data_IF_809489960843
#
_entry.id   IF_809489960843
#
_cell.length_a   1.000
_cell.length_b   1.000
_cell.length_c   1.000
_cell.angle_alpha   90.00
_cell.angle_beta   90.00
_cell.angle_gamma   90.00
#
_symmetry.space_group_name_H-M   'P 1'
#
loop_
_entity.id
_entity.type
_entity.pdbx_description
1 polymer ?
#
# COMPACT_ATOMS: atom_id res chain seq x y z
N UNK A 1 -73.13 5.13 -47.94
CA UNK A 1 -72.46 4.68 -46.62
C UNK A 1 -71.29 4.48 -46.12
N UNK A 2 -70.89 5.79 -45.98
CA UNK A 2 -70.41 6.10 -44.86
C UNK A 2 -69.91 7.45 -44.72
N UNK A 3 -69.41 9.18 -45.10
CA UNK A 3 -69.54 10.04 -43.74
C UNK A 3 -68.29 9.49 -43.17
N UNK A 4 -67.52 10.54 -42.89
CA UNK A 4 -67.56 11.63 -42.52
C UNK A 4 -66.03 12.84 -42.42
N UNK A 5 -65.54 13.91 -42.68
CA UNK A 5 -64.81 14.92 -42.13
C UNK A 5 -63.70 14.70 -42.16
N UNK A 6 -62.56 15.79 -42.43
CA UNK A 6 -62.40 16.72 -42.35
C UNK A 6 -61.99 17.03 -41.26
N UNK A 7 -60.37 17.80 -41.03
CA UNK A 7 -60.71 18.92 -39.93
C UNK A 7 -58.93 18.14 -38.90
N UNK A 8 -58.00 18.65 -38.46
CA UNK A 8 -57.50 19.84 -39.67
C UNK A 8 -55.62 19.96 -38.83
N UNK A 9 -54.53 20.04 -39.89
CA UNK A 9 -53.78 21.02 -39.68
C UNK A 9 -53.27 21.64 -38.54
N UNK A 10 -52.12 21.39 -37.93
CA UNK A 10 -51.32 21.98 -36.71
C UNK A 10 -52.06 21.90 -35.47
N UNK A 11 -51.28 20.75 -35.03
CA UNK A 11 -50.29 20.85 -33.54
C UNK A 11 -49.32 19.28 -33.61
N UNK A 12 -48.36 19.27 -33.79
CA UNK A 12 -47.35 18.53 -33.30
C UNK A 12 -45.86 19.21 -34.19
N UNK A 13 -45.68 20.20 -34.60
CA UNK A 13 -44.86 20.68 -34.43
C UNK A 13 -43.80 20.95 -33.14
N UNK A 14 -43.32 19.89 -32.42
CA UNK A 14 -42.50 20.54 -30.94
C UNK A 14 -41.89 18.93 -30.72
N UNK A 15 -40.93 18.64 -31.40
CA UNK A 15 -39.94 17.82 -30.24
C UNK A 15 -38.65 17.59 -31.39
N UNK A 16 -37.83 18.27 -32.01
CA UNK A 16 -36.52 17.98 -32.42
C UNK A 16 -35.79 18.81 -31.97
N UNK A 17 -34.80 18.99 -30.56
CA UNK A 17 -33.82 20.12 -30.90
C UNK A 17 -32.58 18.73 -30.52
N UNK A 18 -31.32 19.57 -30.69
CA UNK A 18 -30.49 18.40 -30.51
C UNK A 18 -29.57 18.05 -31.53
N UNK A 19 -29.31 18.74 -33.27
CA UNK A 19 -28.11 18.94 -33.34
C UNK A 19 -27.26 19.92 -34.28
N UNK A 20 -27.40 20.86 -33.47
CA UNK A 20 -26.45 21.88 -33.50
C UNK A 20 -26.03 23.09 -32.53
N UNK A 21 -24.37 22.57 -32.63
CA UNK A 21 -23.90 23.25 -31.15
C UNK A 21 -22.31 22.71 -31.14
N UNK A 22 -21.30 22.17 -31.44
CA UNK A 22 -19.95 22.70 -30.80
C UNK A 22 -18.97 22.81 -32.15
N UNK A 23 -19.33 24.02 -33.03
CA UNK A 23 -18.22 24.35 -33.62
C UNK A 23 -17.64 25.19 -32.71
N UNK A 24 -16.09 25.14 -32.80
CA UNK A 24 -14.99 26.34 -32.04
C UNK A 24 -15.19 26.95 -30.53
N UNK A 25 -14.78 25.94 -29.96
CA UNK A 25 -14.12 26.46 -28.61
C UNK A 25 -12.69 25.85 -28.55
N UNK A 26 -12.01 26.82 -28.66
CA UNK A 26 -10.49 27.04 -28.61
C UNK A 26 -9.62 26.41 -28.42
N UNK A 27 -8.63 26.05 -29.35
CA UNK A 27 -7.21 25.65 -29.33
C UNK A 27 -6.65 26.11 -28.09
N UNK A 28 -6.91 24.83 -26.66
CA UNK A 28 -6.61 24.58 -25.79
C UNK A 28 -5.14 25.09 -26.10
N UNK A 29 -4.32 25.40 -26.36
CA UNK A 29 -2.82 25.29 -25.95
C UNK A 29 -2.55 24.78 -24.99
N UNK A 30 -2.51 23.38 -24.59
CA UNK A 30 -2.45 22.53 -23.70
C UNK A 30 -0.54 23.03 -23.66
N UNK A 31 -0.74 23.54 -22.52
CA UNK A 31 1.09 23.88 -22.14
C UNK A 31 1.52 22.04 -21.90
N UNK A 32 1.95 22.04 -23.14
CA UNK A 32 3.32 21.01 -23.41
C UNK A 32 4.36 21.28 -22.12
N UNK A 33 3.69 20.64 -20.66
CA UNK A 33 5.10 20.49 -19.82
C UNK A 33 5.73 19.97 -20.75
N UNK A 34 6.62 20.05 -21.18
CA UNK A 34 8.00 19.49 -22.24
C UNK A 34 8.80 18.52 -20.79
N UNK A 35 8.67 17.93 -20.32
CA UNK A 35 9.11 17.51 -19.53
C UNK A 35 10.76 17.13 -19.94
N UNK A 36 11.63 18.41 -20.08
CA UNK A 36 12.63 18.33 -21.21
C UNK A 36 13.54 19.02 -19.46
N UNK A 37 13.54 18.26 -17.89
CA UNK A 37 14.42 18.71 -17.27
C UNK A 37 15.28 17.42 -16.91
N UNK A 38 16.71 17.74 -16.46
CA UNK A 38 17.68 16.98 -16.32
C UNK A 38 17.25 15.60 -16.09
N UNK A 39 17.41 14.87 -16.26
CA UNK A 39 16.58 13.26 -16.57
C UNK A 39 17.78 12.63 -16.23
N UNK A 40 19.52 13.06 -15.79
CA UNK A 40 20.43 12.58 -15.04
C UNK A 40 20.08 11.73 -14.01
N UNK A 41 19.86 12.71 -13.22
CA UNK A 41 20.00 12.45 -11.35
C UNK A 41 18.87 11.06 -10.95
N UNK A 42 17.23 11.71 -11.65
CA UNK A 42 16.32 10.75 -11.54
C UNK A 42 16.53 9.60 -12.13
N UNK A 43 16.46 9.40 -13.44
CA UNK A 43 17.22 7.93 -14.19
C UNK A 43 18.23 7.00 -13.57
N UNK A 44 19.34 7.86 -12.55
CA UNK A 44 20.13 7.26 -11.91
C UNK A 44 19.66 6.57 -10.80
N UNK A 45 19.08 7.32 -10.34
CA UNK A 45 18.23 6.64 -9.08
C UNK A 45 17.18 5.28 -9.36
N UNK A 46 16.29 5.80 -10.84
CA UNK A 46 15.39 5.05 -11.24
C UNK A 46 16.53 3.43 -11.06
N UNK A 47 17.60 3.58 -11.79
CA UNK A 47 18.58 2.58 -12.42
C UNK A 47 18.77 1.91 -11.13
N UNK A 48 19.67 2.73 -10.44
CA UNK A 48 20.04 2.00 -9.05
C UNK A 48 18.53 1.36 -8.12
N UNK A 49 17.43 1.85 -8.37
CA UNK A 49 16.02 1.23 -7.93
C UNK A 49 15.86 -0.25 -7.99
N UNK A 50 15.99 0.09 -9.97
CA UNK A 50 15.78 -1.57 -10.33
C UNK A 50 16.69 -2.33 -10.34
N UNK A 51 18.67 -1.77 -10.18
CA UNK A 51 19.71 -2.73 -9.75
C UNK A 51 19.62 -3.56 -8.17
N UNK A 52 18.53 -2.82 -7.42
CA UNK A 52 18.45 -3.19 -6.13
C UNK A 52 17.36 -4.54 -5.66
N UNK A 53 16.57 -4.68 -6.77
CA UNK A 53 15.30 -5.47 -6.79
C UNK A 53 15.81 -6.55 -7.49
N UNK A 54 16.99 -7.06 -8.28
CA UNK A 54 17.63 -8.01 -9.09
C UNK A 54 18.61 -8.40 -8.30
N UNK A 55 18.90 -7.67 -7.34
CA UNK A 55 20.23 -8.61 -6.25
C UNK A 55 19.81 -9.26 -5.36
N UNK A 56 20.62 -10.54 -5.28
CA UNK A 56 20.93 -11.57 -4.50
C UNK A 56 20.91 -11.15 -2.57
N UNK A 57 20.79 -11.49 -1.40
CA UNK A 57 20.66 -11.38 -0.91
C UNK A 57 22.72 -11.14 -0.21
N UNK A 58 23.30 -11.75 -0.82
CA UNK A 58 24.60 -11.12 -0.63
C UNK A 58 25.34 -10.44 -1.08
N UNK A 59 24.66 -10.12 -2.27
CA UNK A 59 25.14 -8.92 -2.83
C UNK A 59 24.30 -7.45 -2.23
N UNK A 60 22.89 -7.94 -1.54
CA UNK A 60 22.41 -6.39 -1.07
C UNK A 60 23.20 -6.21 0.18
N UNK A 61 24.14 -7.11 1.05
CA UNK A 61 25.02 -6.53 2.36
C UNK A 61 26.35 -6.14 1.79
N UNK A 62 26.51 -6.65 0.81
CA UNK A 62 28.02 -6.18 -0.03
C UNK A 62 27.69 -4.67 -1.13
N UNK A 63 26.10 -4.50 -0.89
CA UNK A 63 26.25 -2.90 -1.49
C UNK A 63 25.86 -2.19 0.06
N UNK A 64 24.92 -2.68 0.85
CA UNK A 64 24.93 -2.00 1.80
C UNK A 64 26.12 -1.14 2.58
N UNK A 65 27.01 -2.22 2.47
CA UNK A 65 28.53 -1.88 2.61
C UNK A 65 29.12 -0.75 2.28
N UNK A 66 29.33 -0.82 0.81
CA UNK A 66 29.79 0.19 -0.05
C UNK A 66 28.77 1.32 0.06
N UNK A 67 28.24 1.49 -0.01
CA UNK A 67 26.64 2.56 -0.04
C UNK A 67 27.26 3.59 1.36
N UNK A 68 26.75 2.39 2.58
CA UNK A 68 27.32 3.26 3.75
C UNK A 68 29.20 4.42 3.82
N UNK A 69 29.63 3.29 3.20
CA UNK A 69 31.52 3.49 3.13
C UNK A 69 31.52 4.88 2.21
N UNK A 70 31.04 4.69 1.28
CA UNK A 70 31.06 5.90 0.15
C UNK A 70 30.30 7.55 1.08
N UNK A 71 28.96 7.23 1.80
CA UNK A 71 28.67 8.69 2.14
C UNK A 71 29.50 8.88 3.40
N UNK A 72 29.86 7.34 4.34
CA UNK A 72 30.89 8.06 5.05
C UNK A 72 31.92 8.97 4.86
N UNK A 73 32.79 8.04 3.57
CA UNK A 73 34.11 8.91 2.75
C UNK A 73 33.67 10.39 2.15
N UNK A 74 32.35 10.70 1.72
CA UNK A 74 32.04 12.07 1.22
C UNK A 74 30.43 12.16 1.30
N UNK A 75 30.22 12.99 2.13
CA UNK A 75 28.76 13.41 2.88
C UNK A 75 28.46 14.55 2.03
N UNK A 76 28.33 14.18 0.43
CA UNK A 76 27.38 14.73 -0.77
C UNK A 76 25.95 14.22 -0.47
N UNK A 77 25.17 15.33 -1.23
CA UNK A 77 23.98 14.87 -2.12
C UNK A 77 23.53 13.42 -2.33
N UNK A 78 24.40 13.17 -3.08
CA UNK A 78 24.31 11.66 -4.23
C UNK A 78 24.08 10.31 -3.11
N UNK A 79 25.44 10.14 -2.35
CA UNK A 79 25.77 9.15 -1.48
C UNK A 79 24.52 9.20 -0.41
N UNK A 80 24.03 10.31 0.03
CA UNK A 80 22.86 10.19 0.94
C UNK A 80 21.39 9.97 0.44
N UNK A 81 21.25 10.45 -1.13
CA UNK A 81 20.03 10.10 -1.65
C UNK A 81 20.43 8.26 -1.70
N UNK A 82 21.32 7.89 -2.41
CA UNK A 82 21.78 6.49 -2.29
C UNK A 82 21.77 5.63 -1.61
N UNK A 83 22.37 6.43 0.13
CA UNK A 83 21.88 5.03 0.98
C UNK A 83 20.86 5.16 1.79
N UNK A 84 19.98 6.58 1.79
CA UNK A 84 18.20 6.77 1.39
C UNK A 84 17.45 5.77 0.72
N UNK A 85 18.03 5.61 -0.39
CA UNK A 85 17.39 4.82 -1.33
C UNK A 85 17.27 3.41 -1.17
N UNK A 86 18.69 2.87 -0.95
CA UNK A 86 18.79 1.31 -0.18
C UNK A 86 18.61 1.18 0.94
N UNK A 87 18.25 1.79 2.25
CA UNK A 87 17.23 1.93 3.41
C UNK A 87 15.96 1.69 3.24
N UNK A 88 15.55 2.18 1.54
CA UNK A 88 13.68 2.10 1.61
C UNK A 88 13.43 1.22 0.64
N UNK A 89 14.16 0.52 -0.08
CA UNK A 89 13.90 -0.46 -0.84
C UNK A 89 14.39 -2.15 -0.45
N UNK A 90 15.49 -2.13 -0.06
CA UNK A 90 15.94 -2.95 0.60
C UNK A 90 15.08 -4.13 1.70
N UNK A 91 14.76 -5.09 1.05
CA UNK A 91 14.41 -5.98 2.10
C UNK A 91 14.45 -6.10 3.59
N UNK A 92 13.98 -6.05 4.56
CA UNK A 92 13.94 -6.34 6.05
C UNK A 92 15.15 -8.02 6.02
N UNK A 93 16.23 -7.72 6.72
CA UNK A 93 16.55 -6.78 7.93
C UNK A 93 17.61 -5.86 7.42
N UNK A 94 17.82 -5.41 6.21
CA UNK A 94 18.85 -4.80 5.29
C UNK A 94 18.21 -3.33 5.34
N UNK A 95 16.91 -3.25 5.06
CA UNK A 95 16.06 -2.08 4.73
C UNK A 95 15.65 -1.67 6.21
N UNK A 96 16.05 -0.14 6.21
CA UNK A 96 15.39 0.41 7.47
C UNK A 96 14.48 2.06 7.11
N UNK A 97 13.32 2.03 6.74
CA UNK A 97 12.78 2.95 6.61
C UNK A 97 12.71 4.61 7.51
N UNK A 98 13.10 3.82 8.71
CA UNK A 98 12.90 5.18 9.18
C UNK A 98 14.53 6.10 9.15
N UNK A 99 15.57 5.33 9.25
CA UNK A 99 16.78 5.09 8.81
C UNK A 99 16.78 6.72 7.54
N UNK A 100 15.91 5.68 6.44
CA UNK A 100 15.83 6.52 4.82
C UNK A 100 15.37 7.56 5.35
N UNK A 101 14.04 8.00 6.24
CA UNK A 101 13.02 9.05 6.45
C UNK A 101 14.33 10.18 7.22
N UNK A 102 14.94 9.41 7.89
CA UNK A 102 15.95 10.81 8.88
C UNK A 102 17.15 11.16 8.02
N UNK A 103 17.75 10.31 6.46
CA UNK A 103 18.38 10.90 5.97
C UNK A 103 17.90 11.60 5.19
N UNK A 104 16.99 11.53 4.46
CA UNK A 104 15.90 12.62 3.59
C UNK A 104 15.58 14.26 3.82
N UNK A 105 14.98 13.81 5.56
CA UNK A 105 14.12 14.97 6.33
C UNK A 105 15.34 16.26 7.00
N UNK A 106 15.57 16.69 5.63
CA UNK A 106 17.05 18.04 5.92
C UNK A 106 16.14 18.82 6.66
N UNK A 107 17.01 19.51 7.78
CA UNK A 107 16.39 20.62 8.09
C UNK A 107 16.71 21.96 7.51
N UNK A 108 15.90 23.39 6.83
CA UNK A 108 16.05 24.40 6.02
C UNK A 108 17.01 24.94 6.85
N UNK A 109 18.34 24.90 5.92
CA UNK A 109 19.76 25.09 6.38
C UNK A 109 20.82 24.52 6.64
N UNK A 110 21.06 23.24 6.38
CA UNK A 110 22.16 22.23 5.82
C UNK A 110 22.34 22.90 4.31
N UNK A 111 23.73 23.06 3.96
CA UNK A 111 24.89 23.33 3.15
C UNK A 111 24.11 22.16 2.20
N UNK A 112 23.71 21.34 2.48
CA UNK A 112 23.44 19.69 1.45
C UNK A 112 22.03 19.42 1.09
N UNK A 113 21.25 19.97 1.72
CA UNK A 113 19.62 20.38 1.90
C UNK A 113 18.91 20.64 0.93
N UNK A 114 19.94 21.51 -0.05
CA UNK A 114 18.97 21.89 -1.25
C UNK A 114 19.52 22.07 -2.55
N UNK A 115 19.82 20.73 -2.79
CA UNK A 115 21.11 20.24 -3.63
C UNK A 115 20.04 19.93 -5.10
N UNK A 116 20.55 19.62 -5.81
CA UNK A 116 19.98 18.75 -7.16
C UNK A 116 18.79 17.74 -7.29
N UNK A 117 19.10 16.79 -6.10
CA UNK A 117 18.45 15.85 -5.44
C UNK A 117 17.28 16.07 -4.77
N UNK A 118 17.33 17.37 -4.35
CA UNK A 118 16.74 17.89 -3.36
C UNK A 118 14.87 18.00 -4.06
N UNK A 119 14.24 17.76 -5.45
CA UNK A 119 13.22 17.52 -5.58
C UNK A 119 12.90 15.95 -5.25
N UNK A 120 13.68 14.99 -5.63
CA UNK A 120 13.23 13.80 -5.69
C UNK A 120 13.38 13.45 -3.93
N UNK A 121 13.74 13.97 -3.06
CA UNK A 121 13.70 14.15 -1.68
C UNK A 121 12.57 14.57 -0.74
N UNK A 122 11.86 15.69 -1.47
CA UNK A 122 10.94 15.52 -1.34
C UNK A 122 9.61 14.58 -1.73
N UNK A 123 9.79 13.98 -3.15
CA UNK A 123 9.03 13.25 -3.47
C UNK A 123 8.97 11.96 -2.74
N UNK A 124 10.00 11.39 -2.53
CA UNK A 124 10.44 10.16 -1.34
C UNK A 124 9.84 10.45 0.01
N UNK A 125 9.69 11.71 0.59
CA UNK A 125 9.20 11.85 2.00
C UNK A 125 8.16 11.28 2.30
N UNK A 126 7.08 11.94 1.51
CA UNK A 126 5.09 11.64 2.02
C UNK A 126 5.54 9.93 2.02
N UNK A 127 6.08 9.49 0.84
CA UNK A 127 5.71 8.19 -0.05
C UNK A 127 6.58 7.11 0.95
N UNK A 128 7.65 7.50 1.56
CA UNK A 128 8.52 6.81 2.70
C UNK A 128 7.24 6.89 4.28
N UNK A 129 7.18 8.09 4.67
CA UNK A 129 6.11 8.21 5.74
C UNK A 129 4.90 7.49 5.79
N UNK A 130 4.28 7.35 4.52
CA UNK A 130 2.91 6.49 4.17
C UNK A 130 2.87 4.79 4.15
N UNK A 131 4.49 4.59 3.88
CA UNK A 131 4.94 3.06 3.98
C UNK A 131 5.03 2.72 5.91
N UNK A 132 5.70 3.85 6.18
CA UNK A 132 6.14 3.35 7.78
C UNK A 132 4.11 3.13 8.56
N UNK A 133 3.79 4.27 8.09
CA UNK A 133 2.17 4.11 8.07
C UNK A 133 1.58 2.57 7.88
N UNK A 134 1.82 2.21 6.59
CA UNK A 134 1.12 1.16 6.25
C UNK A 134 2.02 -0.20 7.15
N UNK A 135 3.44 -0.04 6.93
CA UNK A 135 3.81 -0.89 8.47
C UNK A 135 3.09 -1.09 9.87
N UNK A 136 2.95 -0.09 9.81
CA UNK A 136 2.56 0.16 11.72
C UNK A 136 1.21 -0.73 11.98
N UNK A 137 0.61 -0.35 10.66
CA UNK A 137 -1.02 -0.76 10.46
C UNK A 137 -0.95 -1.76 10.38
N UNK A 138 -0.09 -3.02 10.05
CA UNK A 138 0.35 -4.13 9.21
C UNK A 138 0.21 -4.99 10.22
N UNK A 139 1.24 -4.71 11.02
CA UNK A 139 1.62 -4.79 12.63
C UNK A 139 0.76 -5.05 13.64
N UNK A 140 0.07 -3.86 13.83
CA UNK A 140 -1.22 -3.94 14.20
C UNK A 140 -2.00 -5.03 14.09
N UNK A 141 -2.51 -5.27 12.90
CA UNK A 141 -3.68 -6.10 12.25
C UNK A 141 -3.22 -7.38 12.56
N UNK A 142 -1.47 -7.63 12.39
CA UNK A 142 -1.41 -8.95 12.85
C UNK A 142 -1.61 -9.27 14.58
N UNK A 143 -1.33 -8.56 14.78
CA UNK A 143 -1.01 -8.53 16.49
C UNK A 143 -3.04 -8.99 16.70
N UNK A 144 -3.63 -8.15 16.41
CA UNK A 144 -5.17 -8.47 16.74
C UNK A 144 -5.44 -9.84 16.16
N UNK A 145 -5.01 -10.40 14.84
CA UNK A 145 -5.49 -11.62 14.46
C UNK A 145 -4.61 -12.93 15.43
N UNK A 146 -3.50 -12.46 15.79
CA UNK A 146 -3.24 -13.49 17.02
C UNK A 146 -3.74 -13.59 18.00
N UNK A 147 -4.02 -12.28 18.83
CA UNK A 147 -4.99 -12.53 20.19
C UNK A 147 -6.29 -13.19 19.62
N UNK A 148 -6.96 -12.92 18.49
CA UNK A 148 -8.14 -14.02 18.17
C UNK A 148 -8.02 -15.27 17.73
N UNK A 149 -6.84 -15.61 17.17
CA UNK A 149 -6.34 -17.09 17.20
C UNK A 149 -6.70 -17.56 18.65
N UNK A 150 -5.89 -17.03 19.36
CA UNK A 150 -5.38 -17.42 20.74
C UNK A 150 -7.21 -17.48 21.33
N UNK A 151 -8.06 -16.53 21.43
CA UNK A 151 -9.49 -16.44 21.97
C UNK A 151 -9.90 -17.80 21.20
N UNK A 152 -10.17 -18.09 20.14
CA UNK A 152 -10.95 -18.98 19.22
C UNK A 152 -10.31 -20.59 19.96
N UNK A 153 -8.74 -20.79 20.03
CA UNK A 153 -8.01 -21.60 20.80
C UNK A 153 -8.93 -21.95 21.67
N UNK A 154 -8.81 -21.48 23.24
CA UNK A 154 -9.42 -21.30 23.92
C UNK A 154 -11.03 -21.25 24.33
N UNK A 155 -11.34 -21.04 23.21
CA UNK A 155 -13.28 -21.42 22.93
C UNK A 155 -13.39 -22.53 22.75
N UNK A 156 -12.73 -23.28 21.95
CA UNK A 156 -12.45 -24.71 21.23
C UNK A 156 -11.99 -25.75 22.74
N UNK A 157 -10.95 -25.20 23.24
CA UNK A 157 -10.46 -26.06 24.18
C UNK A 157 -11.52 -26.20 25.18
N UNK A 158 -12.44 -24.87 25.86
CA UNK A 158 -13.74 -24.90 26.55
C UNK A 158 -14.78 -25.82 26.18
N UNK A 159 -15.41 -25.72 25.01
CA UNK A 159 -16.20 -26.49 23.94
C UNK A 159 -15.32 -28.42 24.14
N UNK A 160 -14.50 -28.59 24.12
CA UNK A 160 -13.83 -30.33 23.88
C UNK A 160 -13.91 -30.60 25.35
N UNK A 161 -13.82 -29.38 26.70
CA UNK A 161 -14.18 -29.97 27.77
C UNK A 161 -15.34 -30.36 28.16
N UNK A 162 -16.37 -29.28 27.73
CA UNK A 162 -17.71 -30.00 28.34
C UNK A 162 -18.40 -30.67 27.08
N UNK A 163 -17.81 -31.09 26.07
CA UNK A 163 -17.84 -32.32 25.41
C UNK A 163 -17.94 -33.79 26.25
N UNK A 164 -16.18 -33.85 26.68
CA UNK A 164 -15.83 -34.35 27.57
C UNK A 164 -16.24 -34.91 29.03
N UNK A 165 -17.23 -33.82 29.63
CA UNK A 165 -17.98 -33.55 30.38
C UNK A 165 -19.59 -34.70 30.29
N UNK A 166 -20.04 -34.01 28.83
CA UNK A 166 -21.26 -34.37 28.86
C UNK A 166 -21.05 -36.12 28.45
N UNK A 167 -20.09 -35.99 27.64
CA UNK A 167 -19.76 -37.91 27.57
C UNK A 167 -19.47 -39.07 28.81
N UNK A 168 -18.90 -38.02 29.77
CA UNK A 168 -18.53 -38.79 31.19
C UNK A 168 -19.99 -38.99 31.80
N UNK A 169 -20.57 -37.77 31.88
CA UNK A 169 -21.97 -38.12 32.65
C UNK A 169 -23.09 -38.99 31.64
N UNK A 170 -22.99 -38.84 30.45
CA UNK A 170 -23.64 -40.26 29.15
C UNK A 170 -23.20 -41.71 29.98
N UNK A 171 -21.80 -41.89 30.12
CA UNK A 171 -21.45 -43.21 30.50
C UNK A 171 -22.04 -43.41 31.94
N UNK A 172 -22.12 -42.73 33.12
CA UNK A 172 -22.58 -42.86 33.79
C UNK A 172 -23.89 -43.20 34.58
N UNK A 173 -24.88 -42.61 32.94
CA UNK A 173 -26.86 -42.72 33.04
C UNK A 173 -26.58 -44.01 32.55
N UNK A 174 -26.03 -44.47 31.57
CA UNK A 174 -25.66 -46.16 30.54
C UNK A 174 -25.21 -46.87 31.82
N UNK A 175 -24.50 -46.71 32.65
CA UNK A 175 -23.86 -47.42 33.54
C UNK A 175 -25.28 -47.70 35.18
N UNK A 176 -25.68 -46.71 35.39
CA UNK A 176 -27.07 -46.55 35.77
C UNK A 176 -28.18 -47.64 35.74
N UNK A 177 -28.76 -47.40 34.50
CA UNK A 177 -29.45 -47.85 33.82
C UNK A 177 -29.29 -49.98 33.86
N UNK A 178 -28.02 -49.57 33.13
CA UNK A 178 -27.94 -51.18 33.00
C UNK A 178 -27.50 -52.42 34.73
N UNK A 179 -27.71 -51.47 35.85
CA UNK A 179 -27.75 -51.90 36.94
C UNK A 179 -28.88 -52.73 37.71
N UNK A 180 -28.64 -54.10 37.27
CA UNK A 180 -29.95 -54.66 37.67
C UNK A 180 -30.42 -55.12 39.19
N UNK A 181 -31.75 -54.37 39.49
CA UNK A 181 -32.39 -54.48 40.60
C UNK A 181 -31.96 -55.77 41.66
N UNK A 182 -31.11 -55.03 42.56
CA UNK A 182 -31.08 -56.05 43.62
C UNK A 182 -32.18 -56.83 44.85
N UNK A 183 -32.45 -57.58 44.54
CA UNK A 183 -33.53 -59.18 44.92
C UNK A 183 -33.04 -59.09 46.45
#
# INVERSE_FOLDING_TARGET
>A
MSKTLIIPLVLSLALLPLTAGCAAADAHRSPRTIWQGAATAEAEAARYAAKLRGMSPAELSNEAETVQKAFNTRRNEDNRLRLALFHALAPPPLGDRSRALSLLDLPPGEANGRGRNHPLALLFLPLLQDNRRLDEALAASQLKLREEQKRAEALQQGNEQMRQKLDAIRDIEVKILERPPTK
#
